data_IF_007072445205
#
_entry.id   IF_007072445205
#
_cell.length_a   1.000
_cell.length_b   1.000
_cell.length_c   1.000
_cell.angle_alpha   90.00
_cell.angle_beta   90.00
_cell.angle_gamma   90.00
#
_symmetry.space_group_name_H-M   'P 1'
#
loop_
_entity.id
_entity.type
_entity.pdbx_description
1 polymer ?
#
# COMPACT_ATOMS: atom_id res chain seq x y z
N UNK A 1 36.26 26.02 8.39
CA UNK A 1 35.35 25.37 8.03
C UNK A 1 34.61 24.69 8.74
N UNK A 2 32.92 24.55 8.12
CA UNK A 2 32.70 24.25 9.45
C UNK A 2 31.97 22.62 9.02
N UNK A 3 32.28 21.55 9.82
CA UNK A 3 32.58 20.14 9.06
C UNK A 3 30.63 19.77 8.56
N UNK A 4 29.84 20.67 9.35
CA UNK A 4 28.28 20.23 9.05
C UNK A 4 28.08 20.96 7.58
N UNK A 5 28.37 21.80 7.08
CA UNK A 5 28.11 22.30 5.72
C UNK A 5 29.18 21.53 4.60
N UNK A 6 29.71 20.78 5.09
CA UNK A 6 30.67 19.73 3.90
C UNK A 6 29.65 18.94 3.86
N UNK A 7 29.07 18.32 4.85
CA UNK A 7 28.73 17.05 4.75
C UNK A 7 27.41 17.29 4.16
N UNK A 8 26.91 18.52 4.46
CA UNK A 8 25.89 18.51 3.57
C UNK A 8 25.64 18.58 2.00
N UNK A 9 27.21 18.94 1.59
CA UNK A 9 27.31 19.23 0.17
C UNK A 9 27.80 17.73 -0.35
N UNK A 10 27.91 16.55 0.01
CA UNK A 10 28.30 15.31 -0.54
C UNK A 10 27.40 14.71 -0.38
N UNK A 11 26.42 14.52 0.29
CA UNK A 11 25.02 13.69 0.04
C UNK A 11 24.13 14.32 -0.78
N UNK A 12 23.82 13.43 -1.57
CA UNK A 12 22.76 13.67 -2.38
C UNK A 12 21.99 13.38 -1.48
N UNK A 13 20.97 14.44 -2.04
CA UNK A 13 19.45 14.10 -1.21
C UNK A 13 18.67 13.31 -2.25
N UNK A 14 17.98 12.54 -1.19
CA UNK A 14 17.39 11.11 -1.71
C UNK A 14 16.12 11.82 -2.20
N UNK A 15 16.13 11.82 -3.86
CA UNK A 15 14.94 12.08 -4.26
C UNK A 15 14.05 10.63 -4.23
N UNK A 16 13.26 10.79 -3.04
CA UNK A 16 12.29 9.75 -3.08
C UNK A 16 11.14 10.56 -3.98
N UNK A 17 11.03 9.89 -5.94
CA UNK A 17 9.77 10.13 -6.99
C UNK A 17 8.33 9.90 -5.95
N UNK A 18 8.28 9.87 -5.04
CA UNK A 18 7.04 10.67 -4.78
C UNK A 18 6.24 11.14 -6.01
N UNK A 19 5.74 11.40 -7.28
CA UNK A 19 5.02 11.53 -8.02
C UNK A 19 4.12 12.89 -8.06
N UNK A 20 5.09 13.81 -7.61
CA UNK A 20 4.67 15.12 -8.03
C UNK A 20 4.48 15.66 -9.27
N UNK A 21 3.74 16.08 -10.18
CA UNK A 21 3.92 16.48 -11.59
C UNK A 21 3.81 17.42 -11.18
N UNK A 22 4.91 18.64 -12.01
CA UNK A 22 5.17 19.49 -12.35
C UNK A 22 3.96 20.04 -13.19
N UNK A 23 3.20 21.08 -13.03
CA UNK A 23 2.21 21.32 -14.35
C UNK A 23 3.35 22.22 -15.33
N UNK A 24 2.88 21.89 -16.65
CA UNK A 24 3.22 22.71 -17.51
C UNK A 24 1.98 22.74 -18.53
N UNK A 25 1.38 24.15 -18.68
CA UNK A 25 0.79 24.47 -19.95
C UNK A 25 1.57 25.26 -21.08
N UNK A 26 1.14 25.05 -22.07
CA UNK A 26 0.78 26.10 -23.39
C UNK A 26 0.12 25.03 -24.47
N UNK A 27 -1.12 24.82 -24.31
CA UNK A 27 -1.65 25.41 -25.65
C UNK A 27 -1.68 24.24 -26.84
N UNK A 28 -3.01 23.63 -27.13
CA UNK A 28 -4.02 23.68 -28.19
C UNK A 28 -4.06 23.08 -28.92
N UNK A 29 -4.71 22.45 -29.71
CA UNK A 29 -5.15 21.43 -31.35
C UNK A 29 -5.44 20.08 -30.97
N UNK A 30 -5.44 19.12 -30.34
CA UNK A 30 -5.67 17.85 -30.53
C UNK A 30 -6.75 17.30 -29.32
N UNK A 31 -6.61 18.33 -28.34
CA UNK A 31 -7.78 18.10 -27.14
C UNK A 31 -9.18 17.62 -27.30
N UNK A 32 -10.06 17.29 -28.22
CA UNK A 32 -11.35 16.90 -28.40
C UNK A 32 -11.73 15.79 -29.31
N UNK A 33 -10.66 14.62 -29.30
CA UNK A 33 -11.07 13.30 -29.88
C UNK A 33 -10.48 12.04 -28.56
N UNK A 34 -10.48 12.45 -27.71
CA UNK A 34 -9.46 11.18 -26.21
C UNK A 34 -10.62 11.44 -25.14
N UNK A 35 -11.88 12.35 -25.23
CA UNK A 35 -12.89 12.06 -24.18
C UNK A 35 -13.46 10.77 -24.24
N UNK A 36 -12.89 9.98 -24.63
CA UNK A 36 -13.34 8.04 -24.73
C UNK A 36 -12.44 7.84 -23.55
N UNK A 37 -13.79 7.71 -22.28
CA UNK A 37 -13.61 6.76 -21.31
C UNK A 37 -12.32 6.52 -20.57
N UNK A 38 -11.73 7.65 -19.68
CA UNK A 38 -11.44 7.12 -18.59
C UNK A 38 -12.57 5.80 -17.63
N UNK A 39 -12.69 5.24 -18.21
CA UNK A 39 -12.65 4.00 -16.99
C UNK A 39 -12.13 3.70 -16.12
N UNK A 40 -12.52 3.88 -15.14
CA UNK A 40 -12.13 3.37 -13.77
C UNK A 40 -11.11 2.08 -13.65
N UNK A 41 -9.80 2.45 -14.07
CA UNK A 41 -9.11 1.10 -13.67
C UNK A 41 -9.08 0.27 -12.65
N UNK A 42 -10.09 -0.18 -12.19
CA UNK A 42 -9.96 -1.08 -10.51
C UNK A 42 -8.97 -2.43 -10.83
N UNK A 43 -8.53 -2.40 -9.50
CA UNK A 43 -7.41 -3.39 -9.41
C UNK A 43 -8.13 -4.55 -8.31
N UNK A 44 -8.23 -5.55 -9.27
CA UNK A 44 -9.00 -7.24 -8.82
C UNK A 44 -8.58 -7.51 -7.92
N UNK A 45 -6.97 -7.18 -7.22
CA UNK A 45 -6.46 -7.78 -6.07
C UNK A 45 -7.30 -7.04 -4.82
N UNK A 46 -7.68 -5.81 -4.99
CA UNK A 46 -8.09 -5.03 -3.76
C UNK A 46 -9.58 -5.75 -3.61
N UNK A 47 -10.47 -6.18 -4.82
CA UNK A 47 -11.73 -6.43 -4.45
C UNK A 47 -11.93 -7.88 -3.64
N UNK A 48 -10.46 -9.05 -4.28
CA UNK A 48 -10.55 -9.73 -4.05
C UNK A 48 -9.96 -10.15 -2.39
N UNK A 49 -8.81 -9.31 -2.24
CA UNK A 49 -8.77 -9.10 -0.59
C UNK A 49 -9.78 -8.66 0.35
N UNK A 50 -10.83 -7.87 0.28
CA UNK A 50 -12.04 -7.56 0.71
C UNK A 50 -12.49 -8.66 0.87
N UNK A 51 -13.10 -9.48 -0.38
CA UNK A 51 -13.92 -10.63 -0.22
C UNK A 51 -13.42 -11.71 0.33
N UNK A 52 -11.98 -12.25 0.32
CA UNK A 52 -11.04 -13.30 0.91
C UNK A 52 -11.01 -12.48 2.55
N UNK A 53 -11.00 -11.59 3.50
CA UNK A 53 -10.69 -11.13 4.48
C UNK A 53 -12.18 -11.13 4.95
N UNK A 54 -13.48 -10.92 4.61
CA UNK A 54 -14.68 -11.31 5.23
C UNK A 54 -14.80 -12.95 5.15
N UNK A 55 -14.23 -13.40 4.99
CA UNK A 55 -14.78 -14.98 5.46
C UNK A 55 -14.33 -15.20 6.85
N UNK A 56 -15.09 -16.08 7.17
CA UNK A 56 -15.44 -15.83 9.07
C UNK A 56 -14.03 -16.26 9.88
N UNK A 57 -13.67 -17.50 9.05
CA UNK A 57 -11.74 -17.79 9.84
C UNK A 57 -10.83 -16.82 9.51
N UNK A 58 -10.50 -16.19 8.40
CA UNK A 58 -9.63 -14.95 7.66
C UNK A 58 -10.08 -13.94 9.25
N UNK A 59 -11.61 -13.53 9.12
CA UNK A 59 -12.29 -11.90 10.01
C UNK A 59 -11.66 -12.28 11.13
N UNK A 60 -11.30 -13.53 11.61
CA UNK A 60 -10.90 -13.79 13.10
C UNK A 60 -9.40 -13.53 13.25
N UNK A 61 -9.00 -14.28 12.07
CA UNK A 61 -7.29 -13.78 12.50
C UNK A 61 -6.79 -12.09 12.48
N UNK A 62 -7.60 -11.60 11.22
CA UNK A 62 -7.47 -9.85 11.06
C UNK A 62 -8.07 -9.50 12.81
N UNK A 63 -9.38 -10.00 13.82
CA UNK A 63 -9.74 -9.19 14.86
C UNK A 63 -8.78 -9.41 15.74
N UNK A 64 -7.48 -10.59 15.74
CA UNK A 64 -6.95 -11.44 16.83
C UNK A 64 -5.39 -9.97 16.22
N UNK A 65 -4.87 -9.76 15.13
CA UNK A 65 -4.09 -8.72 14.54
C UNK A 65 -4.73 -7.63 15.61
N UNK A 66 -5.76 -7.05 15.25
CA UNK A 66 -6.50 -5.76 15.71
C UNK A 66 -6.26 -5.87 17.28
N UNK A 67 -6.27 -6.56 18.15
CA UNK A 67 -6.29 -6.86 19.50
C UNK A 67 -4.59 -7.20 19.96
N UNK A 68 -4.29 -7.23 19.43
CA UNK A 68 -2.34 -7.55 19.35
C UNK A 68 -2.00 -5.47 19.12
N UNK A 69 -2.24 -5.34 18.06
CA UNK A 69 -2.32 -4.03 17.79
C UNK A 69 -2.74 -2.87 19.05
N UNK A 70 -3.85 -3.15 19.33
CA UNK A 70 -4.32 -2.37 20.44
C UNK A 70 -3.43 -2.63 21.24
N UNK A 71 -2.77 -3.49 21.63
CA UNK A 71 -1.92 -4.06 23.41
C UNK A 71 -1.25 -3.36 22.98
N UNK A 72 -0.50 -3.41 21.96
CA UNK A 72 1.26 -2.75 21.29
C UNK A 72 1.12 -1.22 21.97
N UNK A 73 -0.18 -0.61 20.97
CA UNK A 73 -0.26 0.63 21.40
C UNK A 73 -0.86 1.34 22.28
N UNK A 74 -1.28 0.74 23.62
CA UNK A 74 -1.77 0.81 24.86
C UNK A 74 -0.17 0.71 25.62
N UNK A 75 0.51 0.96 25.26
CA UNK A 75 1.68 0.83 26.24
C UNK A 75 2.96 1.74 25.96
N UNK A 76 3.76 2.24 26.61
CA UNK A 76 4.40 3.78 26.42
C UNK A 76 5.75 2.87 26.38
N UNK A 77 6.23 1.78 26.32
CA UNK A 77 7.26 1.36 25.98
C UNK A 77 7.52 -0.49 25.91
N UNK A 78 7.47 -1.03 25.01
CA UNK A 78 6.95 -2.69 24.44
C UNK A 78 7.93 -2.91 23.85
N UNK A 79 8.75 -4.04 23.89
CA UNK A 79 9.06 -4.79 22.76
C UNK A 79 8.27 -6.27 22.31
N UNK A 80 7.04 -6.10 22.19
CA UNK A 80 6.03 -6.84 21.85
C UNK A 80 5.86 -6.39 20.18
N UNK A 81 5.75 -7.56 19.15
CA UNK A 81 5.36 -6.91 17.80
C UNK A 81 4.34 -7.94 17.50
N UNK A 82 3.41 -7.32 16.47
CA UNK A 82 2.39 -8.18 16.24
C UNK A 82 2.61 -9.08 14.64
N UNK A 83 3.52 -9.31 14.15
CA UNK A 83 4.42 -9.78 13.09
C UNK A 83 3.66 -10.62 13.01
N UNK A 84 3.83 -12.14 14.20
CA UNK A 84 3.08 -13.70 14.21
C UNK A 84 1.69 -13.25 13.94
N UNK A 85 0.63 -12.51 14.65
CA UNK A 85 -0.77 -12.36 13.73
C UNK A 85 -0.87 -12.22 12.41
N UNK A 86 -0.02 -10.71 12.32
CA UNK A 86 0.09 -10.33 10.90
C UNK A 86 0.15 -11.77 9.93
N UNK A 87 1.47 -12.54 10.01
CA UNK A 87 1.64 -13.65 8.86
C UNK A 87 0.46 -14.17 9.23
N UNK A 88 -0.06 -14.91 10.46
CA UNK A 88 -1.31 -15.77 10.19
C UNK A 88 -2.60 -15.26 9.40
N UNK A 89 -2.81 -13.70 9.36
CA UNK A 89 -3.79 -13.18 8.79
C UNK A 89 -3.31 -13.25 7.44
N UNK A 90 -1.94 -12.61 7.23
CA UNK A 90 -1.80 -13.20 5.28
C UNK A 90 -1.73 -13.81 5.29
N UNK A 91 -1.21 -15.10 5.44
CA UNK A 91 -1.07 -16.35 4.93
C UNK A 91 -2.77 -16.69 4.34
N UNK A 92 -3.23 -16.57 5.02
CA UNK A 92 -5.00 -17.42 4.98
C UNK A 92 -5.56 -16.60 3.64
N UNK A 93 -5.11 -15.37 4.37
CA UNK A 93 -5.82 -14.11 3.34
C UNK A 93 -5.14 -14.73 1.56
N UNK A 94 -3.94 -14.11 1.27
CA UNK A 94 -3.01 -14.83 0.38
C UNK A 94 -3.52 -16.06 -0.36
N UNK A 95 -3.81 -16.92 0.68
CA UNK A 95 -3.98 -18.21 -0.10
C UNK A 95 -5.40 -18.78 -0.80
N UNK A 96 -6.41 -17.52 -0.04
CA UNK A 96 -7.84 -17.28 -0.12
C UNK A 96 -7.50 -16.82 -2.07
N UNK A 97 -6.94 -15.33 -1.86
CA UNK A 97 -6.53 -14.66 -3.03
C UNK A 97 -6.19 -15.16 -4.20
N UNK A 98 -5.08 -16.01 -3.99
CA UNK A 98 -4.02 -16.62 -4.77
C UNK A 98 -5.19 -17.65 -6.04
N UNK A 99 -6.32 -17.92 -5.59
CA UNK A 99 -7.00 -18.94 -6.60
C UNK A 99 -7.27 -18.43 -7.52
N UNK A 100 -7.67 -17.21 -7.69
CA UNK A 100 -8.28 -16.35 -8.30
C UNK A 100 -7.71 -14.90 -8.76
N UNK A 101 -6.54 -14.45 -8.06
CA UNK A 101 -6.16 -13.52 -9.28
C UNK A 101 -5.62 -13.71 -10.37
N UNK A 102 -5.40 -14.29 -10.49
CA UNK A 102 -4.15 -15.06 -11.68
C UNK A 102 -5.34 -14.97 -13.26
N UNK A 103 -6.30 -15.36 -12.75
CA UNK A 103 -7.47 -15.08 -13.47
C UNK A 103 -7.82 -13.57 -14.29
N UNK A 104 -7.52 -12.66 -13.48
CA UNK A 104 -7.83 -11.21 -14.12
C UNK A 104 -6.96 -10.85 -14.44
N UNK A 105 -5.62 -11.15 -14.75
CA UNK A 105 -3.91 -10.57 -14.51
C UNK A 105 -3.67 -11.21 -16.92
N UNK A 106 -3.51 -10.55 -17.68
CA UNK A 106 -3.52 -10.57 -18.72
C UNK A 106 -1.93 -10.25 -19.06
#
# INVERSE_FOLDING_TARGET
MNILQAISKWLPTPEIHADESEEKKEEDDEEKAEEEEEEELKDPMEELREECSNQEHISKLYDILNECNDRVNSKTETKETCEQELFDFLQERDDCVSKTLFDHLV
#
